data_IF_884065715371
#
_entry.id   IF_884065715371
#
_cell.length_a   1.000
_cell.length_b   1.000
_cell.length_c   1.000
_cell.angle_alpha   90.00
_cell.angle_beta   90.00
_cell.angle_gamma   90.00
#
_symmetry.space_group_name_H-M   'P 1'
#
loop_
_entity.id
_entity.type
_entity.pdbx_description
1 polymer ?
#
# COMPACT_ATOMS: atom_id res chain seq x y z
N UNK A 1 26.32 86.57 35.00
CA UNK A 1 24.65 86.87 35.28
C UNK A 1 24.00 86.79 34.03
N UNK A 2 22.81 85.85 34.10
CA UNK A 2 21.44 85.65 33.07
C UNK A 2 21.82 85.13 31.96
N UNK A 3 21.20 83.92 31.68
CA UNK A 3 20.13 83.57 31.43
C UNK A 3 19.35 83.84 29.95
N UNK A 4 18.78 82.86 28.54
CA UNK A 4 17.82 82.54 28.42
C UNK A 4 17.61 82.13 27.20
N UNK A 5 17.27 81.24 26.99
CA UNK A 5 15.94 80.50 26.42
C UNK A 5 16.25 80.09 24.50
N UNK A 6 16.57 78.64 24.04
CA UNK A 6 15.43 78.01 23.66
C UNK A 6 14.76 78.45 22.23
N UNK A 7 15.01 77.30 21.49
CA UNK A 7 13.97 76.45 20.45
C UNK A 7 14.40 75.24 19.76
N UNK A 8 13.56 74.71 19.62
CA UNK A 8 13.42 73.39 19.24
C UNK A 8 13.50 73.01 17.89
N UNK A 9 13.61 71.59 17.44
CA UNK A 9 13.60 71.34 16.67
C UNK A 9 13.51 69.86 16.90
N UNK A 10 12.16 69.40 16.59
CA UNK A 10 11.89 67.61 16.70
C UNK A 10 11.73 66.83 15.44
N UNK A 11 12.55 66.23 15.15
CA UNK A 11 12.16 65.89 13.91
C UNK A 11 12.48 63.98 13.71
N UNK A 12 11.65 63.31 14.08
CA UNK A 12 11.39 61.58 14.41
C UNK A 12 11.97 61.09 13.39
N UNK A 13 13.06 59.71 13.47
CA UNK A 13 13.41 59.21 12.74
C UNK A 13 12.21 57.77 12.72
N UNK A 14 11.63 57.45 11.78
CA UNK A 14 11.12 56.18 11.15
C UNK A 14 11.83 54.80 11.40
N UNK A 15 12.28 54.17 12.26
CA UNK A 15 12.99 53.01 12.02
C UNK A 15 11.68 51.89 11.29
N UNK A 16 12.49 51.36 9.70
CA UNK A 16 11.43 50.00 9.26
C UNK A 16 12.32 48.79 9.97
N UNK A 17 11.48 48.16 10.52
CA UNK A 17 11.25 47.18 11.25
C UNK A 17 11.20 46.16 10.28
N UNK A 18 12.18 45.70 9.02
CA UNK A 18 11.93 44.37 8.58
C UNK A 18 11.26 43.37 8.82
N UNK A 19 10.01 42.80 8.83
CA UNK A 19 9.58 42.24 9.15
C UNK A 19 10.18 40.70 8.53
N UNK A 20 10.65 40.19 9.21
CA UNK A 20 11.50 38.77 8.06
C UNK A 20 9.95 37.69 8.29
N UNK A 21 9.46 37.46 7.90
CA UNK A 21 8.16 36.24 7.28
C UNK A 21 8.95 35.25 7.42
N UNK A 22 9.30 34.46 8.54
CA UNK A 22 9.58 32.87 8.71
C UNK A 22 8.57 32.05 8.10
N UNK A 23 8.85 31.63 7.55
CA UNK A 23 8.07 30.50 6.66
C UNK A 23 8.64 29.14 7.41
N UNK A 24 7.99 28.68 8.57
CA UNK A 24 8.28 27.51 9.08
C UNK A 24 7.43 26.37 7.90
N UNK A 25 8.83 26.14 7.56
CA UNK A 25 8.07 24.54 6.86
C UNK A 25 7.60 23.63 7.73
N UNK A 26 6.30 23.58 7.82
CA UNK A 26 5.27 22.63 8.01
C UNK A 26 6.15 20.86 7.85
N UNK A 27 6.47 21.05 9.20
CA UNK A 27 7.14 19.24 8.84
C UNK A 27 6.28 18.67 9.12
N UNK A 28 6.47 17.86 7.42
CA UNK A 28 5.11 16.89 7.73
C UNK A 28 5.12 15.90 8.15
N UNK A 29 4.30 16.04 8.81
CA UNK A 29 3.58 14.97 9.69
C UNK A 29 3.92 13.52 9.35
N UNK A 30 4.42 12.49 9.87
CA UNK A 30 4.42 10.94 9.30
C UNK A 30 2.95 10.72 9.35
N UNK A 31 2.47 9.92 8.42
CA UNK A 31 1.18 9.26 8.27
C UNK A 31 1.21 8.12 9.09
N UNK A 32 -0.13 8.40 10.23
CA UNK A 32 -0.38 7.21 11.26
C UNK A 32 -0.47 5.91 10.67
N UNK A 33 -0.40 4.82 11.51
CA UNK A 33 -0.87 3.78 11.00
C UNK A 33 -2.32 3.19 10.38
N UNK A 34 -2.17 3.05 9.23
CA UNK A 34 -3.94 2.65 9.16
C UNK A 34 -4.04 1.23 9.40
N UNK A 35 -3.27 0.19 9.83
CA UNK A 35 -3.88 -1.30 10.32
C UNK A 35 -3.34 -1.61 11.76
N UNK A 36 -4.09 -0.75 12.70
CA UNK A 36 -2.84 -0.91 14.63
C UNK A 36 -3.10 -2.28 14.56
N UNK A 37 -4.53 -3.49 14.45
CA UNK A 37 -4.97 -4.19 14.91
C UNK A 37 -4.32 -6.00 14.25
N UNK A 38 -3.60 -5.82 12.84
CA UNK A 38 -2.59 -6.99 12.67
C UNK A 38 -1.80 -7.04 13.49
N UNK A 39 -1.02 -8.38 13.44
CA UNK A 39 0.34 -8.81 13.83
C UNK A 39 1.28 -7.52 14.10
N UNK A 40 1.90 -8.12 15.03
CA UNK A 40 2.83 -6.58 15.56
C UNK A 40 4.43 -7.18 14.89
N UNK A 41 4.89 -6.40 14.13
CA UNK A 41 6.12 -6.94 13.86
C UNK A 41 7.17 -6.67 14.99
N UNK A 42 8.46 -8.15 14.99
CA UNK A 42 9.73 -7.46 16.32
C UNK A 42 10.13 -6.40 16.04
N UNK A 43 10.23 -5.23 16.75
CA UNK A 43 11.20 -4.13 16.55
C UNK A 43 12.65 -4.37 16.68
N UNK A 44 12.79 -3.64 15.08
CA UNK A 44 13.94 -3.77 14.27
C UNK A 44 14.35 -1.87 14.42
N UNK A 45 15.69 -1.81 14.41
CA UNK A 45 15.88 -0.25 14.79
C UNK A 45 15.99 0.44 13.59
N UNK A 46 15.82 2.30 13.15
CA UNK A 46 16.06 2.55 11.77
C UNK A 46 17.63 2.39 11.91
N UNK A 47 17.85 2.51 10.25
CA UNK A 47 19.36 2.66 9.70
C UNK A 47 19.48 3.76 9.05
N UNK A 48 20.34 4.23 9.02
CA UNK A 48 20.92 5.23 8.16
C UNK A 48 20.63 4.54 6.54
N UNK A 49 20.32 5.74 5.73
CA UNK A 49 19.88 5.02 4.67
C UNK A 49 19.55 6.07 3.45
N UNK A 50 19.28 5.50 2.19
CA UNK A 50 18.46 6.78 1.10
C UNK A 50 17.02 6.54 0.99
N UNK A 51 16.44 7.75 1.00
CA UNK A 51 14.96 8.16 0.70
C UNK A 51 14.63 7.27 -0.23
N UNK A 52 13.83 6.62 -0.15
CA UNK A 52 12.45 5.83 -0.88
C UNK A 52 11.77 6.91 -1.45
N UNK A 53 11.49 6.97 -3.19
CA UNK A 53 10.84 8.24 -3.66
C UNK A 53 9.41 6.87 -4.21
N UNK A 54 8.08 6.31 -3.81
CA UNK A 54 7.25 5.85 -4.18
C UNK A 54 6.32 6.62 -4.99
N UNK A 55 6.17 5.61 -6.16
CA UNK A 55 4.43 6.09 -7.11
C UNK A 55 3.73 4.71 -7.13
N UNK A 56 2.08 5.21 -6.84
CA UNK A 56 1.27 3.74 -7.25
C UNK A 56 0.43 4.11 -8.29
N UNK A 57 0.05 3.66 -8.92
CA UNK A 57 -0.80 3.33 -10.08
C UNK A 57 -1.66 1.95 -9.29
N UNK A 58 -2.97 2.29 -9.77
CA UNK A 58 -4.20 1.42 -9.66
C UNK A 58 -5.10 1.04 -10.77
N UNK A 59 -5.37 0.13 -11.21
CA UNK A 59 -6.84 -0.19 -11.78
C UNK A 59 -8.08 -0.70 -11.21
N UNK A 60 -9.12 -0.32 -11.76
CA UNK A 60 -10.14 -0.90 -10.95
C UNK A 60 -11.39 -1.37 -12.13
N UNK A 61 -11.56 -2.76 -12.21
CA UNK A 61 -12.61 -2.92 -13.57
C UNK A 61 -13.36 -4.16 -12.78
N UNK A 62 -14.86 -3.69 -13.08
CA UNK A 62 -16.01 -4.20 -12.82
C UNK A 62 -16.58 -5.73 -13.38
N UNK A 63 -16.43 -6.64 -12.66
CA UNK A 63 -16.83 -7.74 -12.97
C UNK A 63 -17.81 -8.02 -14.22
N UNK A 64 -18.28 -8.89 -14.92
CA UNK A 64 -19.82 -9.14 -15.82
C UNK A 64 -20.88 -9.28 -15.27
N UNK A 65 -20.58 -9.85 -13.77
CA UNK A 65 -22.04 -9.71 -12.77
C UNK A 65 -22.20 -8.65 -11.93
N UNK A 66 -21.40 -7.34 -12.32
CA UNK A 66 -22.21 -5.83 -12.42
C UNK A 66 -21.54 -5.50 -10.89
N UNK A 67 -20.96 -6.44 -9.76
CA UNK A 67 -20.50 -6.00 -8.56
C UNK A 67 -19.16 -6.80 -7.98
N UNK A 68 -18.67 -7.84 -8.77
CA UNK A 68 -17.18 -8.72 -8.57
C UNK A 68 -16.48 -7.14 -9.21
N UNK A 69 -14.81 -7.34 -8.50
CA UNK A 69 -14.05 -6.69 -8.79
C UNK A 69 -12.61 -7.13 -9.37
N UNK A 70 -11.96 -6.20 -10.07
CA UNK A 70 -10.76 -7.13 -9.95
C UNK A 70 -10.05 -5.29 -9.41
N UNK A 71 -8.71 -5.66 -8.69
CA UNK A 71 -8.36 -4.10 -8.28
C UNK A 71 -7.25 -4.93 -8.83
N UNK A 72 -5.98 -4.24 -9.52
CA UNK A 72 -4.70 -4.58 -9.73
C UNK A 72 -3.57 -2.62 -9.53
N UNK A 73 -2.90 -2.96 -7.75
CA UNK A 73 -2.22 -1.93 -8.04
C UNK A 73 -0.58 -2.44 -8.82
N UNK A 74 -0.03 -1.49 -8.80
CA UNK A 74 1.55 -1.01 -9.60
C UNK A 74 1.99 -0.06 -8.76
N UNK A 75 3.00 -0.94 -8.01
CA UNK A 75 4.06 -0.38 -7.04
C UNK A 75 4.90 0.38 -7.76
N UNK A 76 6.01 1.11 -7.74
CA UNK A 76 7.24 1.60 -8.47
C UNK A 76 8.17 2.34 -7.35
N UNK A 77 9.12 2.47 -7.44
CA UNK A 77 10.36 2.39 -6.12
C UNK A 77 11.15 3.23 -6.54
N UNK A 78 12.48 4.24 -6.14
CA UNK A 78 13.30 4.41 -6.84
C UNK A 78 14.11 4.89 -5.42
N UNK A 79 15.19 4.97 -5.31
CA UNK A 79 16.39 5.90 -4.05
C UNK A 79 16.15 7.07 -5.11
N UNK A 80 16.02 8.22 -3.87
CA UNK A 80 16.97 9.34 -4.24
C UNK A 80 17.79 9.42 -4.76
N UNK A 81 19.01 8.75 -4.36
CA UNK A 81 20.05 8.98 -4.59
C UNK A 81 20.45 7.76 -6.01
N UNK A 82 19.33 7.63 -6.73
CA UNK A 82 19.73 6.83 -8.16
C UNK A 82 19.91 5.66 -7.77
N UNK A 83 20.53 4.92 -6.41
CA UNK A 83 20.69 3.51 -5.96
C UNK A 83 19.50 3.05 -5.87
N UNK A 84 20.06 1.40 -5.53
CA UNK A 84 18.69 1.22 -4.92
C UNK A 84 18.14 1.26 -3.85
N UNK A 85 16.66 1.48 -3.79
CA UNK A 85 15.62 1.91 -3.03
C UNK A 85 16.28 0.67 -1.61
N UNK A 86 15.77 1.35 -0.46
CA UNK A 86 15.89 0.57 1.13
C UNK A 86 15.14 -0.33 1.04
N UNK A 87 14.95 -1.57 1.60
CA UNK A 87 13.76 -2.63 1.56
C UNK A 87 12.94 -1.85 2.51
N UNK A 88 11.60 -2.40 2.34
CA UNK A 88 10.73 -2.05 3.22
C UNK A 88 10.75 -3.29 4.28
N UNK A 89 9.89 -2.82 5.39
CA UNK A 89 9.93 -3.13 6.67
C UNK A 89 7.72 -3.59 6.29
N UNK A 90 7.20 -3.14 6.18
CA UNK A 90 5.73 -3.07 6.14
C UNK A 90 5.11 -2.18 4.79
N UNK A 91 3.95 -2.91 4.33
CA UNK A 91 3.02 -2.51 3.69
C UNK A 91 1.89 -2.75 3.81
N UNK A 92 0.54 -1.37 3.60
CA UNK A 92 -0.50 -1.72 3.54
C UNK A 92 -1.42 -1.04 2.81
N UNK A 93 -2.09 -1.93 2.11
CA UNK A 93 -2.80 -1.87 1.11
C UNK A 93 -4.00 -1.37 1.38
N UNK A 94 -4.37 0.24 1.23
CA UNK A 94 -5.86 0.79 1.59
C UNK A 94 -7.12 0.68 0.46
N UNK A 95 -7.66 0.12 0.56
CA UNK A 95 -8.81 0.14 -0.41
C UNK A 95 -10.81 1.07 -0.44
N UNK A 96 -10.89 1.51 -1.10
CA UNK A 96 -11.67 2.87 -1.69
C UNK A 96 -12.99 1.84 -0.98
N UNK A 97 -13.45 2.96 0.11
CA UNK A 97 -14.70 2.83 0.96
C UNK A 97 -15.63 1.82 0.30
N UNK A 98 -16.06 2.28 -0.69
CA UNK A 98 -16.75 1.34 -1.38
C UNK A 98 -16.60 -0.57 -1.52
N UNK A 99 -15.45 -0.72 -1.48
CA UNK A 99 -14.64 -2.35 -2.00
C UNK A 99 -15.25 -3.07 -0.71
N UNK A 100 -15.85 -4.28 -0.64
CA UNK A 100 -16.06 -5.43 0.48
C UNK A 100 -15.06 -6.47 0.16
N UNK A 101 -14.39 -7.03 0.87
CA UNK A 101 -14.36 -8.37 0.52
C UNK A 101 -14.96 -9.18 0.94
N UNK A 102 -14.88 -10.74 0.51
CA UNK A 102 -15.86 -11.91 0.58
C UNK A 102 -14.78 -13.28 1.49
N UNK A 103 -14.11 -12.75 1.83
CA UNK A 103 -13.05 -14.67 2.17
C UNK A 103 -13.89 -15.73 2.59
N UNK A 104 -14.86 -15.57 3.25
CA UNK A 104 -15.68 -16.75 3.51
C UNK A 104 -16.25 -17.25 2.20
N UNK A 105 -16.15 -16.85 1.30
CA UNK A 105 -16.80 -17.69 -0.06
C UNK A 105 -15.80 -18.35 -0.81
N UNK A 106 -14.27 -17.98 -0.43
CA UNK A 106 -13.09 -18.55 -1.26
C UNK A 106 -12.60 -19.85 0.12
N UNK A 107 -12.20 -21.30 -0.64
CA UNK A 107 -11.26 -21.69 0.61
C UNK A 107 -10.16 -21.05 1.12
N UNK A 108 -9.81 -21.33 2.12
CA UNK A 108 -8.05 -20.89 2.64
C UNK A 108 -7.23 -21.58 2.17
N UNK A 109 -5.94 -21.53 1.84
CA UNK A 109 -4.41 -22.15 1.24
C UNK A 109 -3.76 -21.91 2.45
N UNK A 110 -3.00 -22.65 3.47
CA UNK A 110 -2.34 -22.47 4.49
C UNK A 110 -0.90 -22.14 4.12
N UNK A 111 -0.41 -21.06 5.01
CA UNK A 111 1.64 -21.17 4.46
C UNK A 111 2.14 -22.56 5.09
N UNK A 112 2.01 -23.57 5.78
CA UNK A 112 2.14 -24.89 6.25
C UNK A 112 2.40 -25.67 4.47
N UNK A 113 1.10 -25.48 4.31
CA UNK A 113 0.71 -26.41 3.17
C UNK A 113 1.64 -25.89 1.97
N UNK A 114 1.82 -24.70 1.44
CA UNK A 114 2.66 -23.95 0.61
C UNK A 114 3.98 -24.52 0.76
N UNK A 115 4.81 -24.40 2.06
CA UNK A 115 5.99 -24.79 2.52
C UNK A 115 6.12 -26.14 2.21
N UNK A 116 5.16 -26.99 2.60
CA UNK A 116 5.45 -28.70 2.40
C UNK A 116 5.63 -29.00 1.05
N UNK A 117 4.38 -28.59 0.34
CA UNK A 117 4.00 -29.25 -0.57
C UNK A 117 3.59 -28.69 -2.38
N UNK A 118 4.15 -27.08 -1.98
CA UNK A 118 4.62 -25.64 -3.64
C UNK A 118 2.53 -25.04 -3.53
N UNK A 119 2.97 -24.53 -3.69
CA UNK A 119 1.23 -23.99 -4.19
C UNK A 119 0.34 -24.21 -4.68
N UNK A 120 0.56 -25.82 -6.03
CA UNK A 120 -0.04 -26.90 -6.41
C UNK A 120 -0.58 -27.59 -5.54
N UNK A 121 -0.93 -27.52 -4.36
CA UNK A 121 -0.99 -28.49 -2.93
C UNK A 121 -2.25 -27.42 -2.68
N UNK A 122 -2.15 -25.95 -3.05
CA UNK A 122 -3.27 -25.19 -2.36
C UNK A 122 -4.78 -25.62 -2.69
N UNK A 123 -6.07 -25.63 -2.28
CA UNK A 123 -7.50 -25.89 -2.61
C UNK A 123 -7.74 -25.61 -4.26
N UNK A 124 -8.56 -25.54 -4.80
CA UNK A 124 -9.14 -24.99 -6.31
C UNK A 124 -9.56 -23.62 -5.69
N UNK A 125 -9.52 -22.72 -6.18
CA UNK A 125 -10.28 -21.47 -6.09
C UNK A 125 -9.64 -20.99 -5.03
N UNK A 126 -8.41 -21.10 -3.91
CA UNK A 126 -7.90 -20.54 -3.03
C UNK A 126 -7.21 -18.98 -3.51
N UNK A 127 -6.77 -19.43 -4.79
CA UNK A 127 -6.12 -18.26 -5.41
C UNK A 127 -7.13 -16.86 -6.03
N UNK A 128 -6.68 -15.71 -5.10
CA UNK A 128 -8.20 -14.86 -5.26
C UNK A 128 -7.30 -14.28 -6.40
N UNK A 129 -5.70 -14.22 -6.53
CA UNK A 129 -4.66 -13.09 -7.69
C UNK A 129 -3.30 -13.14 -8.40
N UNK A 130 -3.00 -12.21 -8.19
CA UNK A 130 -1.22 -12.21 -8.60
C UNK A 130 -0.51 -11.06 -8.73
N UNK A 131 0.35 -11.00 -9.63
CA UNK A 131 0.66 -10.13 -9.90
C UNK A 131 2.62 -10.10 -10.66
N UNK A 132 3.70 -9.53 -10.30
CA UNK A 132 4.84 -9.43 -10.63
C UNK A 132 5.53 -8.56 -9.56
N UNK A 133 6.97 -9.22 -9.15
CA UNK A 133 7.91 -8.51 -8.35
C UNK A 133 8.89 -7.91 -9.79
N UNK A 134 9.52 -6.93 -9.21
CA UNK A 134 10.65 -6.81 -10.53
C UNK A 134 11.46 -6.01 -8.87
N UNK A 135 13.09 -6.84 -9.23
CA UNK A 135 13.89 -6.04 -7.88
C UNK A 135 14.97 -5.58 -8.84
N UNK A 136 15.88 -4.84 -8.29
CA UNK A 136 17.30 -3.86 -8.95
C UNK A 136 17.65 -4.34 -10.02
N UNK A 137 18.24 -5.91 -10.09
CA UNK A 137 18.72 -6.76 -10.82
C UNK A 137 17.66 -6.97 -12.15
N UNK A 138 16.55 -6.28 -12.09
CA UNK A 138 16.04 -6.32 -13.46
C UNK A 138 15.34 -8.38 -13.66
N UNK A 139 15.33 -8.47 -12.96
CA UNK A 139 14.77 -9.78 -13.06
C UNK A 139 13.17 -9.60 -12.49
N UNK A 140 11.85 -10.52 -13.31
CA UNK A 140 10.66 -9.92 -12.94
C UNK A 140 10.84 -11.62 -12.12
N UNK A 141 10.11 -11.60 -11.11
CA UNK A 141 9.45 -12.82 -10.65
C UNK A 141 7.56 -12.37 -10.64
N UNK A 142 7.56 -14.17 -10.45
CA UNK A 142 5.90 -13.75 -10.73
C UNK A 142 5.44 -14.17 -9.05
N UNK A 143 4.28 -13.09 -8.65
CA UNK A 143 3.12 -13.23 -7.26
C UNK A 143 2.08 -13.55 -7.64
N UNK A 144 2.38 -14.75 -6.45
CA UNK A 144 0.43 -15.45 -6.33
C UNK A 144 0.13 -15.07 -4.92
N UNK A 145 -1.35 -14.78 -5.46
CA UNK A 145 -2.36 -14.40 -3.98
C UNK A 145 -3.28 -15.24 -3.46
N UNK A 146 -3.16 -15.77 -2.26
CA UNK A 146 -4.23 -16.70 -2.00
C UNK A 146 -5.17 -16.32 -0.45
N UNK A 147 -6.07 -16.52 -0.66
CA UNK A 147 -7.04 -16.48 0.42
C UNK A 147 -6.27 -17.47 1.67
N UNK A 148 -6.65 -16.52 3.23
CA UNK A 148 -5.85 -17.52 3.95
C UNK A 148 -6.58 -16.97 5.43
N UNK A 149 -6.07 -17.87 6.09
CA UNK A 149 -6.90 -16.93 7.90
C UNK A 149 -5.23 -17.00 8.54
N UNK A 150 -4.74 -15.69 8.88
CA UNK A 150 -4.06 -15.39 10.04
C UNK A 150 -4.47 -15.19 12.01
N UNK A 151 -4.48 -15.92 12.58
CA UNK A 151 -4.88 -16.42 13.78
C UNK A 151 -6.31 -16.33 13.54
N UNK A 152 -6.95 -14.87 14.28
CA UNK A 152 -8.52 -14.99 13.85
C UNK A 152 -8.56 -14.15 12.59
N UNK A 153 -8.19 -13.29 11.76
CA UNK A 153 -8.12 -12.44 11.10
C UNK A 153 -7.98 -13.40 9.40
N UNK A 154 -8.68 -12.86 8.96
CA UNK A 154 -9.19 -13.50 7.34
C UNK A 154 -7.90 -12.36 6.43
N UNK A 155 -7.21 -13.23 5.90
CA UNK A 155 -5.48 -12.45 5.07
C UNK A 155 -5.46 -13.00 4.07
N UNK A 156 -4.41 -12.84 3.19
CA UNK A 156 -4.04 -13.19 2.66
C UNK A 156 -2.33 -13.89 2.32
N UNK A 157 -2.08 -15.14 1.20
CA UNK A 157 -0.83 -15.08 1.41
C UNK A 157 -0.05 -14.96 0.01
N UNK A 158 0.70 -14.07 0.07
CA UNK A 158 1.41 -13.55 -1.42
C UNK A 158 2.87 -14.03 -1.44
N UNK A 159 2.72 -15.02 -2.55
CA UNK A 159 3.92 -15.77 -2.98
C UNK A 159 4.94 -16.07 -3.70
N UNK A 160 5.94 -15.42 -3.32
CA UNK A 160 6.85 -15.41 -4.83
C UNK A 160 7.41 -16.97 -5.01
N UNK A 161 6.87 -18.07 -5.90
CA UNK A 161 7.61 -19.44 -6.08
C UNK A 161 9.43 -19.01 -6.29
N UNK A 162 9.82 -18.23 -7.45
CA UNK A 162 10.81 -18.15 -7.13
C UNK A 162 11.82 -17.70 -6.50
N UNK A 163 11.35 -17.31 -5.25
CA UNK A 163 12.68 -16.93 -4.45
C UNK A 163 11.95 -17.90 -2.88
N UNK A 164 11.14 -19.03 -3.00
CA UNK A 164 10.61 -19.29 -1.53
C UNK A 164 9.53 -18.51 -0.52
N UNK A 165 9.81 -16.98 -1.42
CA UNK A 165 9.07 -16.12 -0.22
C UNK A 165 7.78 -16.39 -0.11
N UNK A 166 7.41 -16.42 1.23
CA UNK A 166 5.46 -15.97 1.33
C UNK A 166 5.39 -15.32 2.66
N UNK A 167 4.83 -14.53 2.10
CA UNK A 167 4.77 -13.23 2.85
C UNK A 167 3.31 -13.28 3.22
N UNK A 168 2.46 -13.20 4.38
CA UNK A 168 1.50 -13.00 5.56
C UNK A 168 0.54 -11.44 5.41
N UNK A 169 -0.60 -11.17 5.11
CA UNK A 169 -1.11 -10.28 4.78
C UNK A 169 -2.67 -9.82 5.70
N UNK A 170 -2.52 -9.52 6.42
CA UNK A 170 -3.51 -8.98 7.10
C UNK A 170 -5.03 -8.32 6.84
N UNK A 171 -6.04 -8.94 6.70
CA UNK A 171 -7.19 -7.71 6.29
C UNK A 171 -8.15 -7.26 7.29
N UNK A 172 -8.15 -5.95 7.78
CA UNK A 172 -8.61 -5.10 8.78
C UNK A 172 -9.43 -3.84 8.49
N UNK A 173 -10.00 -3.39 9.04
CA UNK A 173 -10.54 -1.89 9.27
C UNK A 173 -9.44 -1.45 9.32
N UNK A 174 -9.52 -0.02 8.48
CA UNK A 174 -8.58 1.28 8.71
C UNK A 174 -8.65 2.08 9.69
N UNK A 175 -7.77 2.53 10.53
CA UNK A 175 -7.69 3.15 11.32
C UNK A 175 -8.55 4.49 11.38
N UNK A 176 -9.14 4.92 12.48
CA UNK A 176 -9.59 5.78 12.33
C UNK A 176 -9.64 7.56 11.48
N UNK A 177 -8.38 7.69 11.06
CA UNK A 177 -7.71 8.78 10.65
C UNK A 177 -8.01 8.53 8.62
N UNK A 178 -8.23 7.30 8.58
CA UNK A 178 -8.10 6.83 7.05
C UNK A 178 -9.89 6.09 7.19
N UNK A 179 -10.85 6.23 7.98
CA UNK A 179 -11.93 5.87 7.40
C UNK A 179 -13.33 6.68 6.86
N UNK A 180 -12.92 7.57 6.43
CA UNK A 180 -13.87 8.87 5.63
C UNK A 180 -13.42 8.20 4.46
N UNK A 181 -12.05 7.95 3.83
CA UNK A 181 -11.68 7.81 2.25
C UNK A 181 -11.59 6.06 2.12
N UNK A 182 -11.19 5.73 3.31
CA UNK A 182 -10.60 3.52 3.10
C UNK A 182 -11.84 2.82 3.80
N UNK A 183 -11.90 1.76 3.85
CA UNK A 183 -12.70 0.80 4.34
C UNK A 183 -12.32 -0.15 4.76
N UNK A 184 -11.14 -0.50 4.26
CA UNK A 184 -10.31 -1.99 4.29
C UNK A 184 -8.87 -1.66 4.28
N UNK A 185 -7.72 -2.31 5.05
CA UNK A 185 -6.28 -2.55 5.13
C UNK A 185 -6.34 -3.46 4.64
N UNK A 186 -5.28 -3.95 4.20
CA UNK A 186 -4.38 -5.06 3.95
C UNK A 186 -2.74 -4.87 4.05
N UNK A 187 -2.54 -5.73 5.11
CA UNK A 187 -1.66 -5.48 6.23
C UNK A 187 -0.48 -6.47 6.03
N UNK A 188 0.20 -6.34 5.11
CA UNK A 188 1.60 -6.74 4.85
C UNK A 188 3.36 -6.59 5.45
N UNK A 189 3.44 -7.57 6.75
CA UNK A 189 4.78 -7.34 7.22
C UNK A 189 5.92 -8.01 6.44
N UNK A 190 7.20 -7.50 6.28
CA UNK A 190 8.12 -8.60 5.69
C UNK A 190 9.00 -8.69 6.63
N UNK A 191 8.87 -10.31 7.21
CA UNK A 191 9.70 -10.43 8.16
C UNK A 191 11.01 -10.22 8.49
N UNK A 192 11.71 -9.67 9.55
CA UNK A 192 13.32 -9.79 9.29
C UNK A 192 14.00 -10.90 8.95
N UNK A 193 15.24 -10.80 8.37
CA UNK A 193 15.92 -11.95 7.51
C UNK A 193 17.45 -12.27 8.04
N UNK A 194 17.75 -12.79 7.75
CA UNK A 194 19.42 -13.08 7.64
C UNK A 194 20.07 -11.85 7.45
N UNK A 195 19.71 -10.73 6.14
CA UNK A 195 20.21 -10.26 5.61
C UNK A 195 20.18 -8.84 6.42
N UNK A 196 21.37 -8.10 7.14
CA UNK A 196 21.16 -6.82 8.06
C UNK A 196 19.97 -6.09 7.13
N UNK A 197 19.46 -5.03 7.91
CA UNK A 197 18.42 -3.83 7.56
C UNK A 197 19.70 -3.09 6.34
N UNK A 198 20.44 -2.44 6.64
CA UNK A 198 21.23 -1.72 6.06
C UNK A 198 21.36 -2.58 4.69
N UNK A 199 21.42 -3.90 4.58
CA UNK A 199 21.88 -4.27 3.04
C UNK A 199 20.30 -5.24 2.61
N UNK A 200 19.29 -4.90 2.95
CA UNK A 200 18.16 -5.30 2.44
C UNK A 200 17.53 -4.15 1.10
N UNK A 201 17.78 -4.85 0.05
CA UNK A 201 17.71 -4.25 -1.08
C UNK A 201 15.72 -4.24 -1.21
N UNK A 202 15.29 -3.16 -1.32
CA UNK A 202 13.92 -2.87 -1.67
C UNK A 202 13.66 -3.21 -3.37
N UNK A 203 12.24 -3.72 -3.55
CA UNK A 203 12.11 -4.21 -5.17
C UNK A 203 11.69 -2.83 -5.59
N UNK A 204 11.64 -2.49 -7.07
CA UNK A 204 11.68 -1.11 -7.52
C UNK A 204 10.34 -1.29 -8.28
N UNK A 205 9.97 -2.64 -8.50
CA UNK A 205 8.63 -2.16 -8.94
C UNK A 205 7.58 -3.84 -8.15
N UNK A 206 6.32 -3.35 -7.85
CA UNK A 206 5.36 -4.26 -7.30
C UNK A 206 4.11 -4.68 -7.69
N UNK A 207 4.18 -5.19 -8.87
CA UNK A 207 2.27 -5.23 -8.98
C UNK A 207 1.47 -6.70 -7.76
N UNK A 208 0.71 -6.36 -8.25
CA UNK A 208 -0.37 -7.55 -7.22
C UNK A 208 -2.09 -7.05 -7.54
N UNK A 209 -2.43 -7.81 -7.85
CA UNK A 209 -3.96 -8.24 -8.22
C UNK A 209 -4.86 -8.79 -6.97
N UNK A 210 -5.71 -8.27 -6.94
CA UNK A 210 -6.92 -9.10 -6.42
C UNK A 210 -8.70 -9.47 -7.64
N UNK A 211 -8.72 -10.58 -7.53
CA UNK A 211 -10.33 -9.75 -8.69
C UNK A 211 -10.70 -11.41 -8.65
N UNK A 212 -10.33 -12.78 -8.53
CA UNK A 212 -10.93 -13.93 -8.12
C UNK A 212 -12.71 -14.19 -8.23
N UNK A 213 -13.19 -15.05 -8.74
CA UNK A 213 -14.67 -15.41 -8.85
C UNK A 213 -14.63 -16.05 -8.75
N UNK A 214 -16.00 -16.92 -7.92
CA UNK A 214 -16.54 -18.62 -7.74
C UNK A 214 -18.34 -18.55 -7.61
N UNK A 215 -18.38 -19.02 -7.94
CA UNK A 215 -19.53 -19.64 -6.98
C UNK A 215 -19.36 -20.07 -6.09
N UNK A 216 -20.49 -19.64 -5.27
CA UNK A 216 -21.03 -19.89 -3.89
C UNK A 216 -22.48 -19.47 -3.42
N UNK A 217 -23.15 -20.49 -3.12
CA UNK A 217 -24.33 -21.09 -2.51
C UNK A 217 -25.21 -20.11 -3.05
N UNK A 218 -25.10 -21.11 -5.18
CA UNK A 218 -25.95 -20.43 -5.99
C UNK A 218 -25.54 -19.09 -6.13
N UNK A 219 -24.99 -18.24 -6.31
CA UNK A 219 -24.36 -16.61 -6.90
C UNK A 219 -22.99 -17.07 -7.31
N UNK A 220 -22.77 -16.14 -8.41
CA UNK A 220 -21.42 -15.64 -8.73
C UNK A 220 -21.12 -14.89 -7.34
N UNK A 221 -19.55 -14.74 -6.99
CA UNK A 221 -19.19 -13.82 -5.77
C UNK A 221 -17.72 -13.53 -6.08
N UNK A 222 -17.46 -12.17 -6.12
CA UNK A 222 -16.45 -11.92 -6.31
C UNK A 222 -15.24 -11.67 -4.69
N UNK A 223 -13.80 -12.45 -4.85
CA UNK A 223 -13.30 -12.17 -3.61
C UNK A 223 -13.49 -10.46 -3.43
N UNK A 224 -13.42 -9.55 -4.33
CA UNK A 224 -13.57 -8.19 -4.02
C UNK A 224 -14.90 -7.52 -4.81
N UNK A 225 -15.59 -7.17 -4.16
CA UNK A 225 -16.87 -6.20 -4.73
C UNK A 225 -17.17 -4.70 -4.45
N UNK A 226 -17.82 -3.82 -5.08
CA UNK A 226 -17.95 -2.75 -5.09
C UNK A 226 -19.18 -2.30 -5.13
N UNK A 227 -19.95 -1.08 -4.25
CA UNK A 227 -21.08 -0.65 -4.57
C UNK A 227 -21.13 0.67 -5.43
N UNK A 228 -20.02 1.04 -5.68
CA UNK A 228 -19.69 2.27 -6.55
C UNK A 228 -20.30 1.60 -8.20
N UNK A 229 -21.07 2.91 -9.00
CA UNK A 229 -21.31 2.76 -10.04
C UNK A 229 -20.20 2.87 -10.97
N UNK A 230 -20.66 1.91 -12.10
CA UNK A 230 -19.30 2.20 -13.41
C UNK A 230 -18.87 3.82 -13.41
N UNK A 231 -17.82 4.03 -13.99
CA UNK A 231 -17.56 5.44 -13.88
C UNK A 231 -17.37 6.22 -13.10
N UNK A 232 -17.25 5.85 -11.80
CA UNK A 232 -17.15 6.86 -10.51
C UNK A 232 -15.51 6.64 -10.75
N UNK A 233 -15.17 7.32 -9.46
CA UNK A 233 -13.72 7.24 -9.52
C UNK A 233 -13.55 6.90 -7.74
N UNK A 234 -12.59 5.64 -7.97
CA UNK A 234 -11.77 5.11 -6.45
C UNK A 234 -11.01 5.77 -6.06
N UNK A 235 -10.63 5.56 -4.85
CA UNK A 235 -9.00 6.41 -4.25
C UNK A 235 -8.50 4.92 -4.05
N UNK A 236 -7.32 4.73 -3.75
CA UNK A 236 -6.60 3.99 -3.31
C UNK A 236 -5.15 4.38 -2.52
N UNK A 237 -4.72 3.80 -1.97
CA UNK A 237 -3.29 4.73 -1.07
C UNK A 237 -2.65 3.14 -0.92
N UNK A 238 -1.32 3.46 -0.53
CA UNK A 238 -0.18 2.55 -0.45
C UNK A 238 0.51 3.07 1.07
N UNK A 239 0.22 2.33 2.18
CA UNK A 239 1.45 2.78 2.87
C UNK A 239 2.40 2.30 3.63
N UNK A 240 3.81 2.71 3.06
CA UNK A 240 5.05 1.56 3.24
C UNK A 240 5.44 2.62 4.68
N UNK A 241 6.33 1.80 4.83
CA UNK A 241 7.36 1.89 6.33
C UNK A 241 8.91 1.12 5.89
N UNK A 242 9.76 1.69 5.47
CA UNK A 242 11.38 1.25 5.11
C UNK A 242 12.22 0.59 5.99
N UNK A 243 13.12 0.56 6.04
CA UNK A 243 14.31 -0.13 7.35
C UNK A 243 14.95 1.41 7.39
N UNK A 244 14.87 2.26 6.95
CA UNK A 244 15.14 3.68 7.43
C UNK A 244 14.33 4.46 8.48
N UNK A 245 13.15 3.98 8.83
CA UNK A 245 12.31 4.93 9.74
C UNK A 245 11.20 5.69 8.93
N UNK A 246 11.67 5.74 7.29
CA UNK A 246 10.95 6.34 6.56
C UNK A 246 9.24 6.00 6.11
N UNK A 247 8.55 6.64 6.61
CA UNK A 247 6.84 6.38 5.89
C UNK A 247 6.25 6.96 4.64
N UNK A 248 5.90 6.56 3.84
CA UNK A 248 5.05 6.66 2.51
C UNK A 248 3.80 6.57 2.28
N UNK A 249 3.38 7.66 1.39
CA UNK A 249 1.73 6.93 1.70
C UNK A 249 1.70 7.87 0.01
N UNK A 250 2.44 7.37 -1.18
CA UNK A 250 1.40 7.09 -2.30
C UNK A 250 -0.01 7.05 -2.32
N UNK A 251 -1.19 7.87 -3.24
CA UNK A 251 -2.82 6.98 -3.30
C UNK A 251 -2.76 7.70 -4.59
N UNK A 252 -3.47 6.66 -5.04
CA UNK A 252 -3.96 6.92 -6.65
C UNK A 252 -5.52 6.77 -6.94
N UNK A 253 -6.08 7.60 -7.69
CA UNK A 253 -7.25 7.91 -8.26
C UNK A 253 -7.72 7.12 -9.52
N UNK A 254 -8.53 6.35 -9.98
CA UNK A 254 -8.76 5.70 -11.33
C UNK A 254 -10.02 5.35 -11.13
N UNK A 255 -11.05 5.80 -12.67
CA UNK A 255 -12.41 5.22 -12.93
C UNK A 255 -12.33 3.87 -12.94
N UNK A 256 -13.91 3.74 -12.09
CA UNK A 256 -14.14 2.44 -12.17
C UNK A 256 -14.75 1.98 -13.85
N UNK A 257 -14.17 1.13 -14.29
CA UNK A 257 -14.41 0.90 -15.39
C UNK A 257 -15.07 -0.49 -15.91
N UNK A 258 -16.11 -0.83 -16.74
CA UNK A 258 -16.59 -2.09 -16.95
C UNK A 258 -15.29 -3.14 -17.83
N UNK A 259 -15.30 -4.67 -17.35
CA UNK A 259 -14.65 -5.39 -17.96
C UNK A 259 -15.38 -5.54 -19.52
N UNK A 260 -14.40 -5.28 -20.24
CA UNK A 260 -15.19 -5.29 -22.20
C UNK A 260 -14.65 -6.74 -22.16
N UNK A 261 -15.63 -7.54 -23.07
CA UNK A 261 -15.35 -8.95 -23.74
C UNK A 261 -14.18 -9.27 -23.88
N UNK A 262 -12.92 -8.11 -25.01
CA UNK A 262 -11.78 -8.62 -25.15
C UNK A 262 -10.95 -9.11 -24.12
N UNK A 263 -10.93 -8.63 -22.52
CA UNK A 263 -10.07 -8.84 -21.17
C UNK A 263 -10.28 -10.04 -21.32
N UNK A 264 -11.25 -11.29 -21.51
CA UNK A 264 -11.34 -12.30 -21.27
C UNK A 264 -10.42 -13.52 -21.19
N UNK A 265 -9.22 -13.46 -22.64
CA UNK A 265 -8.66 -14.05 -23.06
C UNK A 265 -7.22 -14.02 -21.81
N UNK A 266 -7.18 -12.58 -21.20
CA UNK A 266 -6.18 -13.03 -19.89
C UNK A 266 -6.65 -13.01 -18.76
N UNK A 267 -7.46 -13.57 -18.29
CA UNK A 267 -8.42 -14.23 -17.04
C UNK A 267 -8.30 -15.47 -17.32
N UNK A 268 -8.01 -16.18 -18.60
CA UNK A 268 -8.23 -17.61 -18.81
C UNK A 268 -7.16 -18.70 -18.48
N UNK A 269 -5.93 -18.24 -17.32
CA UNK A 269 -4.86 -19.01 -17.86
C UNK A 269 -4.68 -18.21 -16.13
N UNK A 270 -5.37 -19.95 -15.32
CA UNK A 270 -5.06 -19.75 -13.60
C UNK A 270 -6.07 -20.74 -13.14
#
# INVERSE_FOLDING_TARGET
MNARTTLTAVATALSLSLLASGTAAAASATPPDPAPGGPQRPHEPDVAGTRNIDSLSVTATRGPDGRSLTIAFDRRSRAETGQVPAGARRFVFLFDRSVRFNPEAFPTCSRTLIEQQGVQACPEGSRIGGGRGEYATGEAQEVLAFNTRIGPLPGVLVVLPASGVILEQTLERVSVPYQRDYRWALDEILPPTSVPPQERAGTVRFQLSFGATRHHRGRLVGFAETSARPGSVLGFGLWSEFVTGQVVLPTARTPLVLSTSTDRNASAIG
#
